data_IF_487603034375
#
_entry.id   IF_487603034375
#
_cell.length_a   1.000
_cell.length_b   1.000
_cell.length_c   1.000
_cell.angle_alpha   90.00
_cell.angle_beta   90.00
_cell.angle_gamma   90.00
#
_symmetry.space_group_name_H-M   'P 1'
#
loop_
_entity.id
_entity.type
_entity.pdbx_description
1 polymer ?
#
# COMPACT_ATOMS: atom_id res chain seq x y z
N UNK A 1 32.89 18.02 18.39
CA UNK A 1 34.36 17.98 17.53
C UNK A 1 34.67 19.37 17.99
N UNK A 2 34.03 20.60 17.09
CA UNK A 2 34.61 21.80 17.09
C UNK A 2 34.79 22.41 18.91
N UNK A 3 34.00 22.15 19.83
CA UNK A 3 34.31 22.63 21.06
C UNK A 3 35.30 21.65 21.61
N UNK A 4 35.44 20.42 21.20
CA UNK A 4 36.66 19.80 21.81
C UNK A 4 37.53 19.76 21.47
N UNK A 5 38.49 19.97 20.33
CA UNK A 5 39.29 20.79 19.70
C UNK A 5 39.92 22.27 20.02
N UNK A 6 39.10 22.97 20.60
CA UNK A 6 39.35 24.11 20.98
C UNK A 6 40.03 24.50 22.80
N UNK A 7 39.76 23.69 22.72
CA UNK A 7 40.38 23.18 24.41
C UNK A 7 41.73 22.37 24.10
N UNK A 8 42.02 21.97 22.97
CA UNK A 8 43.57 21.06 23.18
C UNK A 8 44.35 22.08 21.77
N UNK A 9 43.55 22.70 21.24
CA UNK A 9 44.93 23.34 19.84
C UNK A 9 44.04 24.24 19.09
N UNK A 10 43.88 25.56 19.73
CA UNK A 10 43.44 26.91 19.06
C UNK A 10 44.07 27.61 18.16
N UNK A 11 43.50 27.15 16.82
CA UNK A 11 43.72 27.98 15.69
C UNK A 11 42.59 28.81 15.38
N UNK A 12 43.01 30.07 14.85
CA UNK A 12 42.31 31.31 14.14
C UNK A 12 40.95 30.98 13.23
N UNK A 13 41.33 29.62 12.03
CA UNK A 13 40.06 29.53 11.27
C UNK A 13 39.81 28.19 11.54
N UNK A 14 40.13 27.62 12.74
CA UNK A 14 39.14 25.82 13.30
C UNK A 14 38.10 26.18 12.44
N UNK A 15 37.01 26.81 13.21
CA UNK A 15 35.91 26.49 12.54
C UNK A 15 35.16 26.12 11.34
N UNK A 16 36.07 26.91 9.90
CA UNK A 16 35.84 26.87 8.62
C UNK A 16 36.90 25.46 8.25
N UNK A 17 37.92 25.48 8.62
CA UNK A 17 38.42 23.81 8.77
C UNK A 17 37.91 22.95 9.06
N UNK A 18 37.25 22.77 9.93
CA UNK A 18 36.21 21.50 10.89
C UNK A 18 34.80 21.65 9.75
N UNK A 19 34.71 22.73 9.42
CA UNK A 19 33.34 22.74 8.50
C UNK A 19 33.60 22.14 6.76
N UNK A 20 34.84 22.10 6.71
CA UNK A 20 35.16 21.17 5.36
C UNK A 20 35.41 20.15 5.13
N UNK A 21 36.00 19.82 6.54
CA UNK A 21 36.18 18.13 6.62
C UNK A 21 34.99 17.37 7.41
N UNK A 22 33.76 18.43 7.27
CA UNK A 22 32.51 17.45 8.15
C UNK A 22 31.79 16.74 7.21
N UNK A 23 31.91 14.98 7.38
CA UNK A 23 31.46 14.12 6.48
C UNK A 23 30.26 14.59 5.79
N UNK A 24 30.33 14.97 4.66
CA UNK A 24 28.84 15.02 3.68
C UNK A 24 27.87 13.92 3.81
N UNK A 25 28.49 12.37 4.27
CA UNK A 25 26.98 11.39 4.32
C UNK A 25 26.67 11.73 5.39
N UNK A 26 26.18 12.83 6.52
CA UNK A 26 25.41 12.55 7.42
C UNK A 26 23.59 12.30 7.00
N UNK A 27 23.11 11.29 7.50
CA UNK A 27 21.99 11.19 7.24
C UNK A 27 21.52 12.57 7.42
N UNK A 28 20.60 13.09 6.51
CA UNK A 28 19.85 14.45 6.46
C UNK A 28 18.43 14.01 7.80
N UNK A 29 18.96 14.56 8.99
CA UNK A 29 17.37 15.06 9.52
C UNK A 29 16.88 16.21 9.75
N UNK A 30 16.71 16.48 8.31
CA UNK A 30 15.36 17.43 7.57
C UNK A 30 14.53 16.41 7.44
N UNK A 31 13.14 16.72 8.51
CA UNK A 31 11.80 16.12 8.50
C UNK A 31 11.21 16.62 6.87
N UNK A 32 10.87 15.62 6.46
CA UNK A 32 10.22 15.92 5.12
C UNK A 32 8.74 16.43 5.45
N UNK A 33 7.86 17.66 4.88
CA UNK A 33 6.73 17.56 4.83
C UNK A 33 5.57 16.87 5.12
N UNK A 34 4.54 16.72 4.99
CA UNK A 34 3.11 15.91 5.12
C UNK A 34 3.37 15.73 3.80
N UNK A 35 3.28 14.62 3.50
CA UNK A 35 2.76 14.11 2.16
C UNK A 35 1.59 14.71 1.05
N UNK A 36 1.08 15.42 0.12
CA UNK A 36 0.05 16.02 -0.28
C UNK A 36 -0.96 14.91 -0.05
N UNK A 37 -2.05 15.31 0.17
CA UNK A 37 -3.71 14.43 0.29
C UNK A 37 -4.01 14.00 -0.98
N UNK A 38 -4.22 12.57 -1.34
CA UNK A 38 -4.79 11.95 -2.16
C UNK A 38 -5.66 12.18 -2.78
N UNK A 39 -6.20 12.44 -3.52
CA UNK A 39 -7.94 13.15 -4.39
C UNK A 39 -8.28 11.48 -4.51
N UNK A 40 -9.20 11.04 -3.93
CA UNK A 40 -9.98 9.84 -4.33
C UNK A 40 -10.82 10.40 -5.25
N UNK A 41 -10.55 9.58 -6.96
CA UNK A 41 -11.55 9.57 -7.86
C UNK A 41 -12.82 8.77 -7.57
N UNK A 42 -13.49 9.09 -7.49
CA UNK A 42 -14.82 8.64 -7.67
C UNK A 42 -15.57 7.81 -8.81
N UNK A 43 -14.54 7.52 -9.77
CA UNK A 43 -15.03 6.95 -10.48
C UNK A 43 -14.32 5.47 -10.97
N UNK A 44 -15.23 4.23 -11.19
CA UNK A 44 -14.77 3.34 -10.81
C UNK A 44 -14.06 2.53 -12.29
N UNK A 45 -13.16 1.87 -11.60
CA UNK A 45 -11.93 1.94 -13.21
C UNK A 45 -11.28 2.29 -13.76
N UNK A 46 -10.94 3.87 -13.03
CA UNK A 46 -10.77 5.10 -13.52
C UNK A 46 -8.92 4.34 -13.23
N UNK A 47 -9.24 4.16 -11.86
CA UNK A 47 -7.75 3.73 -11.50
C UNK A 47 -7.40 2.90 -10.60
N UNK A 48 -6.43 2.35 -10.71
CA UNK A 48 -6.16 0.69 -9.83
C UNK A 48 -4.90 0.64 -9.40
N UNK A 49 -4.45 0.32 -8.39
CA UNK A 49 -3.48 0.66 -7.44
C UNK A 49 -2.69 -1.54 -7.50
N UNK A 50 -1.47 -1.43 -7.83
CA UNK A 50 -1.35 -2.68 -8.16
C UNK A 50 -0.31 -2.77 -7.55
N UNK A 51 0.13 -4.10 -6.65
CA UNK A 51 1.45 -4.34 -6.02
C UNK A 51 1.58 -5.85 -5.92
N UNK A 52 2.71 -6.40 -5.20
CA UNK A 52 3.26 -7.82 -5.29
C UNK A 52 3.45 -8.16 -3.36
N UNK A 53 2.85 -9.10 -3.12
CA UNK A 53 3.12 -9.32 -1.55
C UNK A 53 3.75 -10.41 -1.76
N UNK A 54 4.89 -10.83 -0.88
CA UNK A 54 5.95 -12.25 -0.69
C UNK A 54 6.89 -11.55 -0.47
N UNK A 55 8.19 -12.43 -0.61
CA UNK A 55 7.70 -14.10 -0.99
C UNK A 55 7.82 -14.52 0.64
N UNK A 56 6.40 -15.37 0.57
CA UNK A 56 6.45 -16.05 2.33
C UNK A 56 7.00 -17.62 2.62
N UNK A 57 7.28 -17.71 3.97
CA UNK A 57 7.82 -19.19 3.79
C UNK A 57 8.57 -19.80 3.02
N UNK A 58 9.17 -20.84 2.90
CA UNK A 58 10.58 -21.82 2.41
C UNK A 58 10.15 -21.67 1.18
N UNK A 59 9.29 -22.27 0.57
CA UNK A 59 8.39 -22.26 -1.05
C UNK A 59 8.33 -20.75 -1.82
N UNK A 60 8.64 -19.58 -0.98
CA UNK A 60 8.33 -18.61 -1.53
C UNK A 60 7.17 -18.07 -2.31
N UNK A 61 6.17 -18.30 -1.46
CA UNK A 61 5.09 -17.64 -2.21
C UNK A 61 4.88 -16.45 -2.05
N UNK A 62 4.53 -15.92 -3.44
CA UNK A 62 3.68 -14.29 -3.88
C UNK A 62 2.39 -14.32 -4.67
N UNK A 63 2.04 -13.17 -4.13
CA UNK A 63 0.88 -13.17 -5.02
C UNK A 63 0.50 -11.48 -5.47
N UNK A 64 0.01 -11.49 -6.62
CA UNK A 64 -0.57 -10.02 -6.97
C UNK A 64 -1.62 -9.27 -6.47
N UNK A 65 -1.32 -8.74 -5.74
CA UNK A 65 -2.69 -7.43 -5.09
C UNK A 65 -2.69 -6.17 -6.33
N UNK A 66 -4.19 -6.24 -6.12
CA UNK A 66 -5.20 -5.29 -7.07
C UNK A 66 -6.13 -4.53 -6.37
N UNK A 67 -6.36 -2.90 -5.93
CA UNK A 67 -7.66 -2.49 -5.13
C UNK A 67 -7.52 -1.01 -6.21
N UNK A 68 -9.29 -1.38 -6.59
CA UNK A 68 -9.95 -0.10 -7.34
C UNK A 68 -9.67 0.88 -6.48
N UNK A 69 -9.23 2.27 -6.10
CA UNK A 69 -9.79 2.97 -5.25
C UNK A 69 -10.52 3.89 -5.81
N UNK A 70 -11.96 3.62 -6.26
CA UNK A 70 -12.97 4.36 -6.33
C UNK A 70 -13.62 5.03 -4.94
N UNK A 71 -13.99 5.99 -4.75
CA UNK A 71 -14.29 6.62 -3.40
C UNK A 71 -15.83 7.13 -3.96
N UNK A 72 -17.05 6.46 -3.30
CA UNK A 72 -17.87 7.04 -3.93
C UNK A 72 -18.09 8.71 -3.35
N UNK A 73 -18.63 9.73 -4.43
CA UNK A 73 -18.66 11.29 -4.48
C UNK A 73 -19.71 11.52 -2.94
N UNK A 74 -20.51 10.31 -2.48
CA UNK A 74 -21.82 10.67 -1.72
C UNK A 74 -21.43 10.31 -0.08
N UNK A 75 -20.13 9.25 -0.03
CA UNK A 75 -20.02 8.79 1.29
C UNK A 75 -18.16 8.69 0.74
N UNK A 76 -17.46 9.57 1.73
CA UNK A 76 -16.07 9.66 2.37
C UNK A 76 -15.67 8.46 2.22
N UNK A 77 -14.84 8.16 1.21
CA UNK A 77 -13.95 6.90 1.32
C UNK A 77 -14.19 5.64 0.86
N UNK A 78 -14.67 5.74 0.15
CA UNK A 78 -14.81 3.93 -0.61
C UNK A 78 -13.43 3.54 -1.08
N UNK A 79 -12.89 2.74 -0.89
CA UNK A 79 -11.91 1.28 -1.13
C UNK A 79 -12.49 0.65 -1.85
N UNK A 80 -12.91 0.71 -3.08
CA UNK A 80 -13.51 -0.44 -3.75
C UNK A 80 -12.19 -1.61 -4.10
N UNK A 81 -12.38 -3.08 -3.13
CA UNK A 81 -11.50 -4.21 -3.38
C UNK A 81 -11.91 -5.05 -4.31
N UNK A 82 -11.74 -4.94 -5.62
CA UNK A 82 -11.44 -6.24 -6.47
C UNK A 82 -9.86 -7.10 -6.78
N UNK A 83 -9.89 -8.19 -6.08
CA UNK A 83 -8.63 -8.82 -5.89
C UNK A 83 -9.23 -9.42 -6.67
N UNK A 84 -8.59 -9.40 -8.19
CA UNK A 84 -8.67 -10.87 -9.58
C UNK A 84 -7.24 -11.00 -9.52
N UNK A 85 -7.13 -12.60 -8.46
CA UNK A 85 -5.79 -12.78 -9.19
C UNK A 85 -5.40 -13.28 -10.12
N UNK A 86 -3.71 -13.58 -10.95
CA UNK A 86 -3.61 -13.69 -11.97
C UNK A 86 -4.10 -12.58 -13.72
N UNK A 87 -3.31 -11.38 -13.44
CA UNK A 87 -3.02 -11.62 -15.12
C UNK A 87 -1.14 -11.39 -15.29
N UNK A 88 -1.03 -11.73 -16.84
CA UNK A 88 0.58 -12.49 -16.90
C UNK A 88 0.61 -10.89 -17.20
N UNK A 89 2.04 -10.29 -17.59
CA UNK A 89 2.24 -8.72 -17.75
C UNK A 89 2.29 -8.24 -19.53
N UNK A 90 2.10 -9.01 -20.10
CA UNK A 90 2.08 -9.02 -21.61
C UNK A 90 1.40 -8.51 -22.11
N UNK A 91 0.03 -8.15 -21.41
CA UNK A 91 -1.30 -7.62 -22.44
C UNK A 91 -1.57 -6.27 -22.50
N UNK A 92 -0.61 -4.90 -22.40
CA UNK A 92 -0.65 -3.90 -22.05
C UNK A 92 -0.85 -3.09 -23.28
N UNK A 93 -0.05 -3.44 -24.40
CA UNK A 93 -0.45 -2.97 -25.81
C UNK A 93 -1.43 -2.89 -26.49
N UNK A 94 -2.30 -4.22 -26.33
CA UNK A 94 -3.66 -3.83 -27.12
C UNK A 94 -4.77 -3.55 -26.20
N UNK A 95 -4.71 -3.28 -24.77
CA UNK A 95 -5.65 -2.44 -24.34
C UNK A 95 -5.57 -0.91 -23.69
N UNK A 96 -6.52 0.32 -23.82
CA UNK A 96 -5.68 1.51 -23.73
C UNK A 96 -5.89 1.97 -22.22
N UNK A 97 -4.77 1.19 -21.86
CA UNK A 97 -4.60 1.52 -20.32
C UNK A 97 -3.26 2.38 -20.08
N UNK A 98 -3.09 3.49 -19.34
CA UNK A 98 -1.61 4.38 -19.01
C UNK A 98 -1.26 3.17 -17.91
N UNK A 99 -0.09 3.31 -17.68
CA UNK A 99 0.63 2.87 -16.67
C UNK A 99 1.29 4.10 -15.66
N UNK A 100 1.12 4.26 -14.45
CA UNK A 100 1.25 5.31 -13.42
C UNK A 100 2.30 4.86 -12.81
N UNK A 101 3.89 4.73 -13.23
CA UNK A 101 4.53 4.31 -12.16
C UNK A 101 4.83 5.20 -11.13
N UNK A 102 5.34 4.87 -9.74
CA UNK A 102 5.54 5.04 -8.65
C UNK A 102 7.13 5.96 -8.60
N UNK A 103 7.50 7.13 -8.14
CA UNK A 103 8.72 7.20 -7.73
C UNK A 103 9.63 5.98 -7.04
N UNK A 104 10.92 6.25 -7.25
CA UNK A 104 11.48 5.01 -7.09
C UNK A 104 12.32 5.18 -5.08
N UNK A 105 11.79 3.93 -4.41
CA UNK A 105 11.88 3.83 -3.55
C UNK A 105 10.91 4.89 -2.29
N UNK A 106 9.79 4.94 -2.99
CA UNK A 106 8.31 5.66 -2.61
C UNK A 106 7.48 5.14 -2.24
N UNK A 107 7.11 4.50 -0.88
CA UNK A 107 6.20 3.21 -1.27
C UNK A 107 4.90 3.81 -0.56
N UNK A 108 5.03 5.23 0.01
CA UNK A 108 4.27 5.99 0.44
C UNK A 108 2.83 6.18 -0.95
N UNK A 109 3.80 6.59 -1.95
CA UNK A 109 3.26 6.87 -3.32
C UNK A 109 1.50 5.70 -3.53
N UNK A 110 2.23 4.11 -3.27
CA UNK A 110 1.24 3.32 -3.18
C UNK A 110 0.58 3.03 -1.99
N UNK A 111 0.44 3.80 -1.23
CA UNK A 111 -0.03 4.10 0.03
C UNK A 111 -1.40 2.96 0.46
N UNK A 112 -2.18 3.12 -0.70
CA UNK A 112 -3.73 3.13 -0.61
C UNK A 112 -3.35 1.17 -0.87
N UNK A 113 -2.76 0.43 -1.18
CA UNK A 113 -2.21 -1.10 -1.36
C UNK A 113 -1.86 -1.50 0.02
N UNK A 114 -1.09 -0.88 1.22
CA UNK A 114 -0.57 -1.12 2.26
C UNK A 114 -1.70 -1.90 3.42
N UNK A 115 -2.90 -0.87 3.82
CA UNK A 115 -3.72 -1.99 4.49
C UNK A 115 -3.99 -2.82 4.25
N UNK A 116 -4.34 -3.30 2.54
CA UNK A 116 -4.72 -4.74 2.24
C UNK A 116 -3.13 -5.55 2.92
N UNK A 117 -2.07 -5.59 2.32
CA UNK A 117 -1.05 -5.57 2.82
C UNK A 117 -1.14 -6.19 4.38
N UNK A 118 -1.33 -5.84 5.00
CA UNK A 118 -1.30 -5.60 6.35
C UNK A 118 -2.53 -6.52 6.68
N UNK A 119 -3.47 -6.52 5.96
CA UNK A 119 -4.63 -7.67 6.68
C UNK A 119 -4.03 -8.73 6.28
N UNK A 120 -3.66 -9.40 4.61
CA UNK A 120 -3.55 -10.02 4.74
C UNK A 120 -1.89 -10.88 5.02
N UNK A 121 -0.80 -10.13 5.76
CA UNK A 121 -0.05 -10.42 6.83
C UNK A 121 -0.20 -11.15 8.04
N UNK A 122 -1.58 -10.41 8.22
CA UNK A 122 -2.30 -10.49 10.11
C UNK A 122 -2.93 -11.98 9.30
N UNK A 123 -3.77 -12.10 8.83
CA UNK A 123 -4.49 -13.74 8.02
C UNK A 123 -3.38 -14.39 8.21
N UNK A 124 -2.40 -14.18 7.34
CA UNK A 124 -0.80 -15.32 7.25
C UNK A 124 -0.53 -15.56 8.45
N UNK A 125 -0.58 -15.27 9.96
CA UNK A 125 0.22 -15.62 10.96
C UNK A 125 -1.01 -16.64 11.75
N UNK A 126 -1.88 -16.58 11.35
CA UNK A 126 -3.15 -17.39 11.95
C UNK A 126 -3.34 -18.75 11.08
N UNK A 127 -3.04 -18.75 9.93
CA UNK A 127 -2.43 -20.13 9.01
C UNK A 127 -1.55 -20.64 8.49
N UNK A 128 -1.33 -22.00 8.73
CA UNK A 128 -0.24 -22.76 8.40
C UNK A 128 -0.06 -23.41 7.06
N UNK A 129 0.53 -22.73 5.93
CA UNK A 129 0.69 -22.68 4.37
C UNK A 129 2.03 -23.39 4.30
N UNK A 130 1.58 -24.97 3.89
CA UNK A 130 2.80 -26.03 3.51
C UNK A 130 2.72 -26.51 2.27
N UNK A 131 1.45 -26.43 1.78
CA UNK A 131 1.19 -26.64 0.23
C UNK A 131 1.08 -25.87 -0.84
N UNK A 132 0.94 -25.39 -2.19
CA UNK A 132 0.28 -24.79 -2.97
C UNK A 132 -1.03 -24.50 -2.96
N UNK A 133 -2.16 -25.99 -2.81
CA UNK A 133 -3.03 -25.99 -2.25
C UNK A 133 -3.86 -24.93 -0.84
N UNK A 134 -2.88 -24.88 -0.16
CA UNK A 134 -2.93 -24.26 1.08
C UNK A 134 -2.86 -23.03 0.40
N UNK A 135 -1.48 -22.41 -0.12
CA UNK A 135 -1.87 -21.05 -0.28
C UNK A 135 -2.80 -20.44 -1.74
N UNK A 136 -3.49 -21.05 -2.31
CA UNK A 136 -4.57 -21.16 -3.08
C UNK A 136 -5.68 -20.92 -2.15
N UNK A 137 -5.87 -21.81 -1.47
CA UNK A 137 -7.28 -21.70 -0.49
C UNK A 137 -7.16 -20.31 0.46
N UNK A 138 -6.13 -20.21 1.51
CA UNK A 138 -5.41 -18.95 1.75
C UNK A 138 -6.15 -17.79 0.94
N UNK A 139 -5.52 -17.67 -0.16
CA UNK A 139 -5.95 -16.72 -0.59
C UNK A 139 -7.07 -16.30 -1.29
N UNK A 140 -8.08 -17.80 -1.79
CA UNK A 140 -9.08 -17.46 -1.61
C UNK A 140 -10.16 -16.93 -0.46
N UNK A 141 -10.03 -17.45 0.33
CA UNK A 141 -10.46 -17.00 1.68
C UNK A 141 -10.27 -15.48 1.91
N UNK A 142 -8.76 -15.27 2.10
CA UNK A 142 -8.53 -13.81 2.04
C UNK A 142 -9.44 -12.75 1.31
N UNK A 143 -9.64 -13.01 0.02
CA UNK A 143 -10.03 -12.59 -0.90
C UNK A 143 -11.69 -11.93 -0.38
N UNK A 144 -12.25 -13.34 -0.39
CA UNK A 144 -13.44 -13.31 0.50
C UNK A 144 -13.60 -12.37 1.92
N UNK A 145 -12.95 -12.80 2.66
CA UNK A 145 -13.19 -12.25 3.94
C UNK A 145 -12.94 -10.44 3.26
N UNK A 146 -11.83 -10.25 2.64
CA UNK A 146 -11.22 -8.40 2.47
C UNK A 146 -12.75 -8.09 1.77
N UNK A 147 -13.36 -8.85 0.80
CA UNK A 147 -14.46 -8.28 0.14
C UNK A 147 -16.11 -7.95 1.00
N UNK A 148 -15.99 -9.18 1.85
CA UNK A 148 -16.97 -8.95 2.53
C UNK A 148 -16.79 -8.11 4.39
N UNK A 149 -15.77 -7.46 4.98
CA UNK A 149 -15.29 -6.85 5.81
C UNK A 149 -16.20 -5.72 6.15
N UNK A 150 -16.78 -5.47 6.58
CA UNK A 150 -17.44 -4.20 7.07
C UNK A 150 -16.18 -3.33 7.23
N UNK A 151 -16.35 -2.10 6.81
CA UNK A 151 -14.94 -0.94 6.78
C UNK A 151 -16.01 0.12 7.79
N UNK A 152 -15.42 0.09 9.10
CA UNK A 152 -15.54 0.97 10.69
C UNK A 152 -16.41 2.81 9.99
N UNK A 153 -15.69 3.03 9.29
CA UNK A 153 -16.16 4.52 8.71
C UNK A 153 -16.86 4.42 8.00
N UNK A 154 -17.62 3.59 7.11
CA UNK A 154 -18.50 3.33 5.83
C UNK A 154 -19.84 2.65 6.30
N UNK A 155 -19.69 1.95 7.33
CA UNK A 155 -20.54 0.73 7.75
C UNK A 155 -20.71 -0.25 6.34
N UNK A 156 -20.01 -0.44 5.28
CA UNK A 156 -20.34 -0.97 4.09
C UNK A 156 -19.28 -1.79 3.97
N UNK A 157 -19.48 -2.71 3.29
CA UNK A 157 -18.30 -4.04 3.33
C UNK A 157 -17.83 -3.44 1.46
N UNK A 158 -16.62 -3.63 0.97
CA UNK A 158 -16.29 -3.10 -0.76
C UNK A 158 -16.87 -3.75 -1.49
N UNK A 159 -17.92 -4.99 -1.37
CA UNK A 159 -18.35 -5.42 -2.33
C UNK A 159 -19.58 -5.17 -2.06
N UNK A 160 -20.21 -4.32 -1.09
CA UNK A 160 -21.61 -3.63 -1.25
C UNK A 160 -21.64 -2.40 -1.76
N UNK A 161 -20.48 -1.67 -1.55
CA UNK A 161 -20.23 -0.39 -2.47
C UNK A 161 -19.44 -0.85 -3.45
N UNK A 162 -19.41 -1.52 -4.16
CA UNK A 162 -18.90 -2.02 -5.87
C UNK A 162 -20.41 -2.60 -6.52
N UNK A 163 -21.07 -3.62 -5.39
CA UNK A 163 -22.50 -3.99 -6.59
C UNK A 163 -23.80 -3.69 -5.87
N UNK A 164 -23.57 -3.04 -4.96
CA UNK A 164 -25.00 -2.60 -4.28
C UNK A 164 -25.94 -3.69 -3.90
N UNK A 165 -24.95 -4.71 -3.29
CA UNK A 165 -25.03 -6.41 -2.48
C UNK A 165 -23.94 -6.99 -1.71
N UNK A 166 -24.47 -7.06 -0.48
CA UNK A 166 -23.95 -8.02 0.20
C UNK A 166 -23.44 -9.39 -0.97
N UNK A 167 -22.16 -9.88 0.16
CA UNK A 167 -21.32 -11.41 -0.20
C UNK A 167 -22.23 -12.38 0.40
N UNK A 168 -22.45 -12.18 1.36
CA UNK A 168 -23.25 -13.48 2.24
C UNK A 168 -24.64 -13.62 2.32
N UNK A 169 -25.28 -12.00 2.72
CA UNK A 169 -26.71 -12.08 2.37
C UNK A 169 -27.27 -11.47 1.25
N UNK A 170 -28.64 -12.04 0.52
CA UNK A 170 -29.55 -10.95 -0.39
C UNK A 170 -30.02 -10.07 0.45
N UNK A 171 -29.44 -9.16 0.73
CA UNK A 171 -30.25 -7.88 1.72
C UNK A 171 -29.87 -6.75 0.55
N UNK A 172 -30.72 -5.99 0.58
CA UNK A 172 -30.74 -4.69 -0.69
C UNK A 172 -30.11 -3.60 0.37
N UNK A 173 -28.88 -3.02 -0.21
CA UNK A 173 -27.73 -2.07 0.33
C UNK A 173 -28.92 -0.50 0.73
N UNK A 174 -29.15 -0.38 1.69
CA UNK A 174 -29.82 1.23 2.57
C UNK A 174 -28.65 1.79 2.27
N UNK A 175 -28.32 2.92 1.80
CA UNK A 175 -27.55 4.34 2.40
C UNK A 175 -28.59 4.96 3.07
N UNK A 176 -28.14 5.01 4.46
CA UNK A 176 -28.92 6.18 5.48
C UNK A 176 -28.73 7.25 5.01
#
# INVERSE_FOLDING_TARGET
MLKTMQNVLPWTIMARDIEQHLCQNKHPTVKYGKPPEKTVITRPWFEVAIDSIGPYGKQKFGTLTMIEPSGDAGCGGCLQQRSRLHLRPTATRELRHRRVPTTTRNPQANGIIEPLHRVVSDKMRTQQIVTQGDWENFLQNSTFTLKESVHSMLGVSPAQATFGRDMIFDVEHSTD
#
